data_IF_351497038446
#
_entry.id   IF_351497038446
#
_cell.length_a   1.000
_cell.length_b   1.000
_cell.length_c   1.000
_cell.angle_alpha   90.00
_cell.angle_beta   90.00
_cell.angle_gamma   90.00
#
_symmetry.space_group_name_H-M   'P 1'
#
loop_
_entity.id
_entity.type
_entity.pdbx_description
1 polymer ?
#
# COMPACT_ATOMS: atom_id res chain seq x y z
N UNK A 1 -11.42 -19.59 11.64
CA UNK A 1 -10.75 -18.78 11.12
C UNK A 1 -11.25 -17.51 10.47
N UNK A 2 -11.23 -16.76 10.57
CA UNK A 2 -12.10 -15.38 9.53
C UNK A 2 -11.50 -14.97 8.94
N UNK A 3 -12.22 -15.42 7.48
CA UNK A 3 -11.14 -14.69 6.36
C UNK A 3 -11.99 -13.58 6.17
N UNK A 4 -10.69 -12.28 6.38
CA UNK A 4 -11.27 -11.06 5.72
C UNK A 4 -10.25 -10.89 4.82
N UNK A 5 -11.00 -10.98 3.13
CA UNK A 5 -10.37 -10.04 2.10
C UNK A 5 -9.70 -9.23 1.95
N UNK A 6 -8.37 -8.64 2.16
CA UNK A 6 -8.26 -7.27 2.05
C UNK A 6 -8.70 -6.18 0.62
N UNK A 7 -9.26 -5.05 0.96
CA UNK A 7 -9.55 -4.55 0.04
C UNK A 7 -8.44 -3.88 -0.84
N UNK A 8 -8.25 -4.06 -1.81
CA UNK A 8 -7.63 -3.59 -3.06
C UNK A 8 -6.67 -2.40 -2.41
N UNK A 9 -7.64 -1.43 -2.44
CA UNK A 9 -7.01 -0.03 -1.61
C UNK A 9 -5.65 -0.48 -0.38
N UNK A 10 -6.49 -1.05 0.65
CA UNK A 10 -5.70 -1.34 1.95
C UNK A 10 -4.10 -2.17 0.99
N UNK A 11 -3.77 -2.77 -0.12
CA UNK A 11 -2.98 -3.24 -0.33
C UNK A 11 -1.67 -2.73 -1.05
N UNK A 12 -2.54 -0.83 -2.38
CA UNK A 12 -1.70 -0.12 -2.71
C UNK A 12 -0.55 0.30 -2.07
N UNK A 13 -0.73 0.97 -0.74
CA UNK A 13 0.48 1.26 0.21
C UNK A 13 1.40 0.20 0.37
N UNK A 14 1.00 -0.31 0.41
CA UNK A 14 1.91 -1.68 1.06
C UNK A 14 2.88 -2.17 -0.67
N UNK A 15 2.46 -2.41 -1.56
CA UNK A 15 3.42 -2.40 -2.89
C UNK A 15 4.08 -1.25 -3.41
N UNK A 16 3.73 0.21 -2.76
CA UNK A 16 4.45 1.27 -2.95
C UNK A 16 5.69 1.20 -2.27
N UNK A 17 5.37 0.77 -0.99
CA UNK A 17 6.74 0.83 0.01
C UNK A 17 7.47 -0.31 -0.06
N UNK A 18 7.40 -1.49 -0.67
CA UNK A 18 7.96 -2.57 -0.99
C UNK A 18 8.45 -2.83 -2.52
N UNK A 19 7.68 -2.12 -3.66
CA UNK A 19 8.62 -1.64 -4.75
C UNK A 19 9.78 -0.19 -4.75
N UNK A 20 9.50 0.45 -3.50
CA UNK A 20 10.86 1.41 -3.56
C UNK A 20 11.87 0.29 -2.77
N UNK A 21 11.45 -0.39 -2.16
CA UNK A 21 12.72 -1.20 -0.75
C UNK A 21 13.42 -1.42 -2.28
N UNK A 22 12.78 -2.55 -3.23
CA UNK A 22 13.41 -2.96 -4.36
C UNK A 22 14.02 -1.88 -4.91
N UNK A 23 14.10 -0.36 -5.37
CA UNK A 23 14.93 0.68 -5.67
C UNK A 23 14.01 0.87 -6.81
N UNK A 24 12.68 0.69 -7.02
CA UNK A 24 11.86 0.55 -8.51
C UNK A 24 11.71 2.24 -7.69
N UNK A 25 11.20 3.54 -8.99
CA UNK A 25 10.97 4.70 -8.89
C UNK A 25 9.66 4.38 -8.97
N UNK A 26 8.78 4.19 -7.88
CA UNK A 26 7.79 4.78 -7.81
C UNK A 26 6.93 6.06 -7.39
N UNK A 27 7.83 7.22 -7.59
CA UNK A 27 7.44 8.40 -7.14
C UNK A 27 6.29 9.38 -7.57
N UNK A 28 6.24 9.01 -8.72
CA UNK A 28 4.84 9.42 -9.75
C UNK A 28 3.61 8.74 -9.66
N UNK A 29 3.70 7.51 -8.96
CA UNK A 29 2.47 6.26 -8.72
C UNK A 29 2.38 6.93 -7.25
N UNK A 30 2.98 7.10 -6.24
CA UNK A 30 3.03 7.67 -5.40
C UNK A 30 2.16 9.26 -5.21
N UNK A 31 2.54 9.88 -5.93
CA UNK A 31 1.96 11.48 -6.10
C UNK A 31 0.98 10.93 -6.59
N UNK A 32 0.20 10.44 -7.54
CA UNK A 32 -1.17 10.09 -8.03
C UNK A 32 -1.96 9.38 -7.07
N UNK A 33 -1.87 8.48 -6.37
CA UNK A 33 -2.04 7.64 -5.01
C UNK A 33 -2.46 8.83 -4.44
N UNK A 34 -1.69 9.71 -3.65
CA UNK A 34 -2.21 11.02 -2.74
C UNK A 34 -2.23 12.13 -3.49
N UNK A 35 -2.60 12.41 -5.13
CA UNK A 35 -3.53 13.39 -5.21
C UNK A 35 -5.31 12.55 -5.19
N UNK A 36 -5.60 11.24 -5.48
CA UNK A 36 -6.47 11.01 -5.35
C UNK A 36 -7.24 10.74 -3.58
N UNK A 37 -6.53 11.72 -2.66
CA UNK A 37 -6.91 10.66 -1.49
C UNK A 37 -6.44 9.56 -0.76
N UNK A 38 -5.48 8.53 -1.33
CA UNK A 38 -4.95 8.01 -1.05
C UNK A 38 -3.72 8.16 0.03
N UNK A 39 -3.85 7.37 1.35
CA UNK A 39 -2.71 7.69 2.79
C UNK A 39 -1.73 6.71 2.07
N UNK A 40 -0.89 7.77 2.20
CA UNK A 40 0.64 7.13 2.04
C UNK A 40 1.19 6.05 2.84
N UNK A 41 0.89 6.17 4.14
CA UNK A 41 0.90 4.91 4.98
C UNK A 41 0.33 4.09 4.78
N UNK A 42 1.28 2.47 4.42
CA UNK A 42 0.11 1.73 4.97
C UNK A 42 -0.37 1.39 6.27
N UNK A 43 -1.80 0.67 6.00
CA UNK A 43 -2.63 0.37 7.13
C UNK A 43 -1.78 -1.01 7.76
N UNK A 44 -1.60 -0.68 9.05
CA UNK A 44 -0.94 -2.06 9.39
C UNK A 44 -2.34 -3.21 9.46
N UNK A 45 -1.69 -3.93 8.50
CA UNK A 45 -2.35 -5.10 8.25
C UNK A 45 -2.17 -5.90 9.30
N UNK A 46 -3.40 -6.45 9.31
CA UNK A 46 -3.67 -7.29 10.30
C UNK A 46 -3.36 -8.49 10.25
N UNK A 47 -2.16 -8.64 9.24
CA UNK A 47 -1.38 -10.37 9.25
C UNK A 47 -0.33 -9.85 10.40
N UNK A 48 -0.98 -10.04 11.80
CA UNK A 48 -0.16 -10.94 12.59
C UNK A 48 0.05 -12.01 13.02
N UNK A 49 0.77 -12.98 13.79
CA UNK A 49 1.25 -14.36 13.46
C UNK A 49 -0.17 -15.12 13.16
#
# INVERSE_FOLDING_TARGET
MRLTWAQPEDLLPHELVQSAAEGKDVSAARARWIAAGGDPVPAVSGAGP
#
